data_IF_124055934244
#
_entry.id   IF_124055934244
#
_cell.length_a   1.000
_cell.length_b   1.000
_cell.length_c   1.000
_cell.angle_alpha   90.00
_cell.angle_beta   90.00
_cell.angle_gamma   90.00
#
_symmetry.space_group_name_H-M   'P 1'
#
loop_
_entity.id
_entity.type
_entity.pdbx_description
1 polymer ?
#
# COMPACT_ATOMS: atom_id res chain seq x y z
N UNK A 1 -6.80 20.01 -6.07
CA UNK A 1 -7.85 19.48 -6.55
C UNK A 1 -7.90 18.87 -7.37
N UNK A 2 -6.99 18.42 -8.31
CA UNK A 2 -6.57 18.04 -9.20
C UNK A 2 -6.42 16.15 -8.94
N UNK A 3 -5.16 16.74 -7.63
CA UNK A 3 -4.91 14.91 -7.18
C UNK A 3 -6.14 14.30 -6.16
N UNK A 4 -7.01 14.83 -5.94
CA UNK A 4 -7.97 14.72 -5.06
C UNK A 4 -8.54 14.00 -5.97
N UNK A 5 -9.45 14.31 -7.27
CA UNK A 5 -10.46 13.80 -7.98
C UNK A 5 -9.71 12.75 -9.31
N UNK A 6 -8.66 12.31 -9.30
CA UNK A 6 -7.69 11.38 -9.79
C UNK A 6 -7.67 10.27 -8.67
N UNK A 7 -7.93 10.65 -7.44
CA UNK A 7 -7.85 9.78 -6.30
C UNK A 7 -9.36 9.08 -6.36
N UNK A 8 -9.96 10.12 -6.22
CA UNK A 8 -11.72 9.16 -6.48
C UNK A 8 -11.86 8.48 -7.52
N UNK A 9 -11.42 8.99 -8.81
CA UNK A 9 -11.80 8.62 -9.67
C UNK A 9 -10.92 6.41 -9.94
N UNK A 10 -9.83 6.46 -9.17
CA UNK A 10 -9.67 5.76 -8.89
C UNK A 10 -9.90 4.58 -7.90
N UNK A 11 -10.47 5.23 -7.00
CA UNK A 11 -11.54 4.33 -5.96
C UNK A 11 -12.63 3.99 -6.67
N UNK A 12 -13.05 5.09 -7.37
CA UNK A 12 -14.68 4.45 -7.79
C UNK A 12 -14.25 3.43 -9.15
N UNK A 13 -13.36 2.68 -9.75
CA UNK A 13 -12.98 2.41 -11.01
C UNK A 13 -12.77 0.89 -9.66
N UNK A 14 -11.57 1.19 -8.66
CA UNK A 14 -12.04 -0.55 -7.31
C UNK A 14 -12.89 -0.76 -7.28
N UNK A 15 -13.85 -0.03 -6.08
CA UNK A 15 -14.94 -0.17 -5.92
C UNK A 15 -16.39 -0.68 -6.65
N UNK A 16 -15.94 -0.31 -8.04
CA UNK A 16 -16.87 -1.26 -8.70
C UNK A 16 -15.76 -2.38 -9.62
N UNK A 17 -14.94 -2.72 -9.60
CA UNK A 17 -14.69 -3.80 -10.29
C UNK A 17 -15.31 -5.45 -9.87
N UNK A 18 -15.37 -5.99 -10.54
CA UNK A 18 -16.02 -7.39 -11.01
C UNK A 18 -15.15 -7.96 -9.96
N UNK A 19 -14.37 -8.29 -10.18
CA UNK A 19 -13.81 -9.41 -9.11
C UNK A 19 -13.28 -8.70 -7.72
N UNK A 20 -14.34 -9.35 -6.76
CA UNK A 20 -14.45 -8.73 -5.59
C UNK A 20 -13.34 -9.52 -4.87
N UNK A 21 -12.96 -10.49 -5.18
CA UNK A 21 -11.72 -11.70 -4.57
C UNK A 21 -10.82 -10.56 -4.48
N UNK A 22 -9.81 -9.93 -5.30
CA UNK A 22 -8.69 -9.29 -5.92
C UNK A 22 -8.54 -8.30 -4.79
N UNK A 23 -9.50 -7.70 -4.30
CA UNK A 23 -9.54 -6.31 -3.90
C UNK A 23 -8.50 -5.17 -3.64
N UNK A 24 -8.08 -4.87 -4.98
CA UNK A 24 -7.07 -3.54 -5.24
C UNK A 24 -7.26 -2.48 -4.75
N UNK A 25 -8.33 -2.22 -3.66
CA UNK A 25 -8.89 -0.84 -3.59
C UNK A 25 -7.90 -0.51 -2.55
N UNK A 26 -7.31 -1.62 -1.69
CA UNK A 26 -5.90 -1.28 -0.78
C UNK A 26 -5.14 -0.86 -1.01
N UNK A 27 -4.34 -1.51 -2.20
CA UNK A 27 -3.22 -1.31 -2.99
C UNK A 27 -3.04 -0.04 -3.08
N UNK A 28 -4.29 0.79 -3.63
CA UNK A 28 -4.37 2.08 -4.37
C UNK A 28 -4.46 2.81 -3.08
N UNK A 29 -4.88 3.19 -1.49
CA UNK A 29 -4.88 3.85 -1.09
C UNK A 29 -3.61 3.81 -0.13
N UNK A 30 -2.59 2.62 0.47
CA UNK A 30 -1.48 2.26 0.33
C UNK A 30 -0.25 2.98 -0.04
N UNK A 31 -0.49 2.94 -1.60
CA UNK A 31 0.50 3.82 -2.70
C UNK A 31 0.14 5.28 -2.55
N UNK A 32 -1.01 5.75 -2.57
CA UNK A 32 -1.15 6.97 -2.58
C UNK A 32 -0.77 7.55 -1.11
N UNK A 33 -1.45 6.94 -0.12
CA UNK A 33 -0.58 7.25 1.35
C UNK A 33 0.83 7.88 1.31
N UNK A 34 1.42 6.70 0.86
CA UNK A 34 2.97 6.43 0.82
C UNK A 34 3.55 7.41 0.02
N UNK A 35 3.19 7.28 -1.01
CA UNK A 35 3.57 8.46 -1.58
C UNK A 35 3.29 9.66 -1.67
N UNK A 36 2.45 10.22 -1.42
CA UNK A 36 1.53 11.83 -0.59
C UNK A 36 2.15 11.83 0.65
N UNK A 37 3.00 11.18 1.77
CA UNK A 37 3.07 11.15 2.77
C UNK A 37 4.20 12.59 3.03
N UNK A 38 4.25 12.99 3.73
CA UNK A 38 4.87 14.55 4.22
C UNK A 38 5.41 14.53 4.95
N UNK A 39 5.63 15.37 6.07
CA UNK A 39 6.34 15.76 7.38
C UNK A 39 5.25 16.00 8.45
N UNK A 40 3.90 16.27 8.24
CA UNK A 40 2.60 16.35 9.06
C UNK A 40 1.80 14.97 8.89
N UNK A 41 1.99 14.03 8.21
CA UNK A 41 1.34 12.61 7.93
C UNK A 41 1.70 12.11 9.14
N UNK A 42 0.80 11.37 9.30
CA UNK A 42 0.36 10.87 10.86
C UNK A 42 1.61 9.85 10.65
N UNK A 43 2.37 9.32 11.29
CA UNK A 43 3.54 8.25 11.24
C UNK A 43 3.00 7.01 11.30
N UNK A 44 1.57 6.51 12.03
CA UNK A 44 1.09 5.36 11.61
C UNK A 44 0.29 5.08 10.53
N UNK A 45 0.16 6.03 9.78
CA UNK A 45 -0.52 6.40 8.65
C UNK A 45 0.69 5.47 7.43
N UNK A 46 1.90 5.95 7.63
CA UNK A 46 2.91 5.79 6.87
C UNK A 46 3.30 4.74 7.29
N UNK A 47 3.49 3.91 8.37
CA UNK A 47 3.68 2.58 8.74
C UNK A 47 2.81 1.26 8.07
N UNK A 48 1.03 1.81 8.38
CA UNK A 48 0.49 1.05 8.00
C UNK A 48 0.12 0.51 6.19
N UNK A 49 0.74 1.76 5.73
CA UNK A 49 1.00 1.73 3.89
C UNK A 49 1.90 1.25 4.04
N UNK A 50 3.23 1.25 4.20
CA UNK A 50 4.23 0.92 3.87
C UNK A 50 4.36 -0.84 4.17
N UNK A 51 3.95 -0.87 5.52
CA UNK A 51 3.60 -2.73 5.80
C UNK A 51 1.97 -3.11 4.07
N UNK A 52 1.39 -2.81 3.55
CA UNK A 52 0.63 -2.95 3.02
C UNK A 52 0.96 -3.16 1.91
N UNK A 53 2.21 -2.31 1.43
CA UNK A 53 2.70 -2.04 -0.11
C UNK A 53 4.04 -3.47 0.22
N UNK A 54 4.61 -3.52 1.31
CA UNK A 54 5.70 -5.09 1.54
C UNK A 54 5.13 -6.21 1.03
N UNK A 55 3.64 -6.44 2.10
CA UNK A 55 3.09 -7.54 1.66
C UNK A 55 2.47 -7.81 0.19
N UNK A 56 1.83 -6.45 -0.25
CA UNK A 56 1.56 -6.77 -1.91
C UNK A 56 2.74 -7.43 -2.68
N UNK A 57 3.86 -6.22 -2.35
CA UNK A 57 4.95 -6.98 -3.28
C UNK A 57 5.52 -7.78 -3.12
N UNK A 58 6.08 -8.03 -2.11
CA UNK A 58 6.85 -8.85 -1.85
C UNK A 58 6.30 -10.10 -1.14
N UNK A 59 5.67 -10.08 -0.33
CA UNK A 59 4.94 -11.02 -0.04
C UNK A 59 3.39 -11.90 -0.91
N UNK A 60 3.33 -11.09 -1.67
CA UNK A 60 2.36 -11.48 -2.69
C UNK A 60 0.66 -11.43 -2.46
N UNK A 61 0.75 -10.92 -1.47
CA UNK A 61 -0.96 -10.93 -0.62
C UNK A 61 -1.45 -9.82 -1.94
N UNK A 62 -3.21 -10.62 -1.76
CA UNK A 62 -4.12 -9.81 -2.63
C UNK A 62 -4.20 -8.65 -1.49
N UNK A 63 -5.37 -8.06 -1.88
CA UNK A 63 -5.51 -6.68 -1.38
C UNK A 63 -6.25 -6.96 -0.29
N UNK A 64 -6.90 -8.24 -0.23
CA UNK A 64 -8.65 -8.84 0.92
C UNK A 64 -7.41 -9.09 1.84
N UNK A 65 -5.63 -9.87 1.55
CA UNK A 65 -5.30 -10.58 3.26
C UNK A 65 -4.36 -9.20 3.28
N UNK A 66 -3.84 -7.99 2.48
CA UNK A 66 -3.52 -6.83 3.15
C UNK A 66 -4.72 -6.24 3.86
N UNK A 67 -5.67 -6.04 3.62
CA UNK A 67 -7.21 -5.49 4.39
C UNK A 67 -6.75 -6.39 6.13
N UNK A 68 -6.65 -7.57 5.72
CA UNK A 68 -7.21 -8.46 7.15
C UNK A 68 -5.65 -7.98 7.97
N UNK A 69 -4.71 -7.55 7.25
CA UNK A 69 -3.48 -7.53 8.21
C UNK A 69 -3.55 -6.53 8.31
N UNK A 70 -4.00 -4.98 7.70
CA UNK A 70 -4.33 -4.26 8.72
C UNK A 70 -5.17 -4.46 9.47
N UNK A 71 -6.33 -5.08 9.79
CA UNK A 71 -7.45 -5.08 11.12
C UNK A 71 -6.37 -5.91 12.04
N UNK A 72 -5.48 -6.80 12.25
CA UNK A 72 -4.75 -7.60 12.78
C UNK A 72 -3.75 -6.62 13.80
N UNK A 73 -3.22 -5.26 12.34
CA UNK A 73 -2.05 -4.42 13.12
C UNK A 73 -3.27 -3.18 13.89
N UNK A 74 -4.51 -3.15 13.94
CA UNK A 74 -5.14 -1.88 14.53
C UNK A 74 -5.07 -2.53 16.28
N UNK A 75 -4.86 -3.76 16.55
CA UNK A 75 -4.56 -4.09 17.83
C UNK A 75 -3.33 -4.03 18.18
N UNK A 76 -1.99 -4.03 17.78
CA UNK A 76 -0.95 -3.31 18.10
C UNK A 76 -0.34 -1.51 17.99
N UNK A 77 -0.39 -1.19 18.06
CA UNK A 77 -0.13 0.40 18.19
C UNK A 77 1.43 0.55 18.28
N UNK A 78 1.52 0.09 19.30
CA UNK A 78 3.51 0.44 20.70
C UNK A 78 4.21 -0.09 19.07
N UNK A 79 5.16 0.66 19.42
CA UNK A 79 6.43 0.44 18.86
C UNK A 79 6.43 0.42 17.97
N UNK A 80 6.04 1.87 17.12
CA UNK A 80 6.18 2.10 15.32
C UNK A 80 7.51 2.22 15.24
N UNK A 81 8.01 2.21 13.82
CA UNK A 81 9.23 2.24 13.31
C UNK A 81 9.23 3.89 13.50
N UNK A 82 10.64 3.85 13.40
CA UNK A 82 10.98 6.07 12.73
C UNK A 82 10.87 5.36 11.20
N UNK A 83 10.01 6.29 10.59
CA UNK A 83 10.57 6.75 8.92
C UNK A 83 10.98 7.46 8.33
N UNK A 84 11.93 6.90 7.43
CA UNK A 84 12.93 7.95 7.14
C UNK A 84 12.06 8.10 5.41
N UNK A 85 11.50 9.37 5.31
CA UNK A 85 10.72 9.64 4.32
C UNK A 85 11.80 10.02 3.09
N UNK A 86 12.01 9.36 1.88
CA UNK A 86 12.63 9.71 0.72
C UNK A 86 11.83 10.74 -0.18
N UNK A 87 12.96 12.06 -0.37
CA UNK A 87 12.35 12.90 -1.24
C UNK A 87 11.36 12.69 -2.53
N UNK A 88 11.72 11.64 -3.18
CA UNK A 88 10.98 10.74 -3.90
C UNK A 88 10.76 9.39 -3.72
N UNK A 89 9.13 9.40 -4.13
CA UNK A 89 8.35 8.24 -3.21
C UNK A 89 7.59 7.54 -4.45
N UNK A 90 8.31 7.31 -5.50
CA UNK A 90 8.25 6.65 -6.52
C UNK A 90 8.03 7.40 -7.41
N UNK A 91 8.51 6.67 -9.21
CA UNK A 91 8.98 7.02 -10.17
C UNK A 91 6.75 6.87 -11.00
N UNK A 92 5.83 6.04 -10.52
CA UNK A 92 5.23 5.77 -11.28
C UNK A 92 3.96 7.24 -10.54
N UNK A 93 2.68 7.60 -11.03
CA UNK A 93 2.19 8.22 -10.06
C UNK A 93 0.63 7.42 -10.51
N UNK A 94 -0.24 8.23 -9.67
CA UNK A 94 -1.64 7.84 -9.85
C UNK A 94 -2.29 8.43 -11.39
N UNK A 95 -1.39 9.47 -11.94
CA UNK A 95 -1.75 9.80 -12.95
C UNK A 95 -1.45 8.72 -14.52
N UNK A 96 -0.24 8.04 -14.28
CA UNK A 96 0.52 7.05 -15.05
C UNK A 96 -0.53 5.74 -15.05
N UNK A 97 -0.93 5.63 -13.93
CA UNK A 97 -2.69 4.43 -13.77
C UNK A 97 -3.36 4.97 -14.29
N UNK A 98 -4.14 6.19 -14.49
CA UNK A 98 -5.54 6.55 -14.81
C UNK A 98 -5.26 6.16 -16.48
N UNK A 99 -4.11 6.91 -17.25
CA UNK A 99 -4.12 6.95 -18.44
C UNK A 99 -3.85 5.47 -18.87
N UNK A 100 -3.89 4.35 -18.39
CA UNK A 100 -4.14 3.41 -18.59
C UNK A 100 -5.64 2.69 -18.68
N UNK A 101 -5.98 2.50 -19.61
CA UNK A 101 -7.64 2.03 -20.15
C UNK A 101 -7.88 0.90 -18.94
N UNK A 102 -9.46 1.09 -18.62
CA UNK A 102 -9.97 0.19 -17.49
C UNK A 102 -9.80 -1.38 -17.74
N UNK A 103 -9.49 -2.54 -16.32
CA UNK A 103 -9.39 -3.25 -16.56
C UNK A 103 -7.90 -4.29 -16.78
N UNK A 104 -7.58 -4.88 -16.93
CA UNK A 104 -6.25 -6.26 -16.51
C UNK A 104 -5.25 -5.66 -16.65
N UNK A 105 -5.08 -4.25 -17.80
CA UNK A 105 -4.21 -3.29 -17.90
C UNK A 105 -3.70 -2.65 -16.94
N UNK A 106 -4.84 -1.79 -16.55
CA UNK A 106 -4.91 -1.16 -15.48
C UNK A 106 -4.74 -1.29 -14.12
N UNK A 107 -4.81 -2.85 -14.29
CA UNK A 107 -4.65 -3.49 -12.59
C UNK A 107 -3.40 -4.06 -12.73
N UNK A 108 -2.56 -4.28 -13.62
CA UNK A 108 -1.48 -4.52 -13.74
C UNK A 108 -0.27 -3.22 -13.15
N UNK A 109 -1.24 -2.22 -13.60
CA UNK A 109 -0.17 -0.86 -13.45
C UNK A 109 -0.56 -0.24 -11.97
N UNK A 110 -1.25 -0.71 -11.61
CA UNK A 110 -1.62 -0.34 -9.90
C UNK A 110 -0.58 -1.12 -9.35
N UNK A 111 -0.67 -2.60 -9.98
CA UNK A 111 0.47 -3.14 -9.07
C UNK A 111 1.83 -2.68 -9.41
N UNK A 112 2.30 -1.68 -10.52
CA UNK A 112 3.37 -1.63 -10.93
C UNK A 112 4.37 0.07 -10.09
N UNK A 113 2.77 0.86 -9.62
CA UNK A 113 2.51 1.77 -8.78
C UNK A 113 3.28 1.39 -7.84
N UNK A 114 2.54 0.14 -7.08
CA UNK A 114 2.92 0.05 -5.56
C UNK A 114 4.56 -0.41 -5.53
N UNK A 115 4.85 -1.21 -6.43
CA UNK A 115 5.99 -1.71 -6.35
C UNK A 115 7.06 -0.59 -6.55
N UNK A 116 7.13 0.42 -7.49
CA UNK A 116 7.78 1.70 -7.10
C UNK A 116 7.63 2.84 -6.33
N UNK A 117 6.44 2.50 -5.67
CA UNK A 117 6.56 3.55 -4.08
C UNK A 117 7.09 2.76 -2.83
N UNK A 118 6.95 1.30 -3.19
CA UNK A 118 8.02 0.58 -1.80
C UNK A 118 9.26 0.00 -2.13
N UNK A 119 9.90 0.27 -3.49
CA UNK A 119 11.41 0.53 -4.00
C UNK A 119 11.79 2.25 -3.46
N UNK A 120 10.93 3.09 -3.43
CA UNK A 120 11.55 4.26 -3.03
C UNK A 120 11.75 4.38 -1.38
N UNK A 121 10.76 3.62 -0.65
CA UNK A 121 11.18 3.67 0.60
C UNK A 121 12.20 2.28 1.30
N UNK A 122 13.14 2.02 -0.08
CA UNK A 122 14.23 1.11 0.67
C UNK A 122 14.93 1.02 1.69
N UNK A 123 15.27 2.15 2.23
CA UNK A 123 15.88 2.39 3.63
C UNK A 123 15.00 1.86 4.90
N UNK A 124 13.83 1.56 4.94
CA UNK A 124 12.42 2.01 5.46
C UNK A 124 12.68 0.24 5.59
N UNK A 125 13.00 -0.34 4.68
CA UNK A 125 12.60 -2.23 4.54
C UNK A 125 12.77 -3.00 5.77
N UNK A 126 13.77 -2.82 6.36
CA UNK A 126 14.30 -3.98 7.54
C UNK A 126 12.94 -3.35 8.60
N UNK A 127 13.10 -2.50 8.70
CA UNK A 127 12.17 -2.06 9.81
C UNK A 127 10.67 -2.25 9.98
N UNK A 128 10.12 -1.51 8.39
CA UNK A 128 8.98 -2.35 7.98
C UNK A 128 8.70 -3.76 8.18
N UNK A 129 10.00 -4.59 7.41
CA UNK A 129 9.55 -5.95 7.96
C UNK A 129 9.23 -6.82 9.12
N UNK A 130 10.32 -6.46 10.24
CA UNK A 130 10.74 -6.66 11.32
C UNK A 130 9.40 -6.28 12.10
N UNK A 131 8.63 -4.91 12.16
CA UNK A 131 7.59 -5.04 12.00
C UNK A 131 6.13 -5.41 11.82
N UNK A 132 6.64 -6.18 11.08
CA UNK A 132 5.15 -6.81 10.17
C UNK A 132 5.01 -8.12 10.57
N UNK A 133 6.45 -8.82 10.90
CA UNK A 133 6.29 -10.07 11.29
C UNK A 133 6.34 -10.19 12.48
N UNK A 134 6.73 -9.41 13.59
CA UNK A 134 5.89 -9.21 14.83
C UNK A 134 4.70 -9.20 15.20
N UNK A 135 4.07 -8.25 14.63
CA UNK A 135 2.21 -7.84 14.58
C UNK A 135 1.50 -8.29 14.25
N UNK A 136 1.86 -8.80 12.57
CA UNK A 136 1.17 -9.30 11.29
C UNK A 136 1.25 -11.20 11.11
N UNK A 137 2.76 -11.17 11.00
CA UNK A 137 3.05 -12.47 10.78
C UNK A 137 3.03 -13.48 11.54
N UNK A 138 2.73 -13.58 12.79
CA UNK A 138 3.07 -14.23 13.92
C UNK A 138 2.79 -16.02 13.49
N UNK A 139 3.75 -16.61 13.96
CA UNK A 139 3.37 -18.03 13.47
C UNK A 139 2.44 -18.87 13.72
N UNK A 140 1.19 -18.97 13.42
CA UNK A 140 0.15 -19.62 13.15
C UNK A 140 -0.50 -20.09 12.07
N UNK A 141 0.08 -20.75 11.38
CA UNK A 141 0.34 -21.09 9.89
C UNK A 141 0.69 -22.18 9.74
N UNK A 142 1.24 -23.38 10.99
CA UNK A 142 2.23 -24.67 11.23
C UNK A 142 1.16 -25.39 12.01
N UNK A 143 -0.39 -25.82 11.39
CA UNK A 143 -1.29 -26.74 11.67
C UNK A 143 -1.64 -27.55 10.79
#
# INVERSE_FOLDING_TARGET
MIQSEKYHELLYYTLSHPNRLFFIHQYIVDAQTAQMADARTKPISIVYALIGLYLAVEQKYTGKQVQQAHIKLSKSKKGLPKINLPEKRGEITITDVLRVPPGSKRDKMIKQWCASVWKAFGNNREAIVEYCNRNVMQEADIT
#
